data_IF_459446876698
#
_entry.id   IF_459446876698
#
_cell.length_a   1.000
_cell.length_b   1.000
_cell.length_c   1.000
_cell.angle_alpha   90.00
_cell.angle_beta   90.00
_cell.angle_gamma   90.00
#
_symmetry.space_group_name_H-M   'P 1'
#
loop_
_entity.id
_entity.type
_entity.pdbx_description
1 polymer ?
#
# COMPACT_ATOMS: atom_id res chain seq x y z
N UNK A 1 -20.01 -59.80 60.13
CA UNK A 1 -19.58 -58.94 60.62
C UNK A 1 -18.15 -58.57 60.15
N UNK A 2 -17.72 -58.15 58.50
CA UNK A 2 -16.96 -58.14 57.42
C UNK A 2 -16.25 -56.85 57.87
N UNK A 3 -15.76 -56.28 58.00
CA UNK A 3 -14.66 -55.23 58.14
C UNK A 3 -14.08 -54.81 56.63
N UNK A 4 -14.47 -53.70 55.68
CA UNK A 4 -14.12 -53.54 54.57
C UNK A 4 -12.56 -52.80 54.71
N UNK A 5 -11.68 -52.98 54.59
CA UNK A 5 -10.23 -52.13 55.07
C UNK A 5 -10.50 -51.22 53.22
N UNK A 6 -10.53 -50.02 53.94
CA UNK A 6 -10.54 -49.04 53.07
C UNK A 6 -8.97 -48.87 52.36
N UNK A 7 -8.29 -49.38 50.79
CA UNK A 7 -6.90 -49.14 50.56
C UNK A 7 -7.06 -47.38 50.47
N UNK A 8 -6.30 -46.78 51.12
CA UNK A 8 -5.91 -45.61 50.63
C UNK A 8 -4.87 -45.65 49.49
N UNK A 9 -5.49 -45.07 48.62
CA UNK A 9 -4.54 -44.81 47.16
C UNK A 9 -3.56 -43.66 47.20
N UNK A 10 -2.23 -44.21 47.70
CA UNK A 10 -0.55 -43.12 47.54
C UNK A 10 -1.23 -42.48 46.60
N UNK A 11 -1.29 -41.11 46.05
CA UNK A 11 -1.09 -40.94 44.78
C UNK A 11 0.19 -40.39 44.84
N UNK A 12 1.10 -40.61 44.83
CA UNK A 12 3.08 -40.57 44.35
C UNK A 12 3.20 -39.37 43.79
N UNK A 13 2.63 -38.04 44.15
CA UNK A 13 3.23 -37.14 43.31
C UNK A 13 4.96 -36.77 43.20
N UNK A 14 4.99 -36.79 41.59
CA UNK A 14 6.37 -36.32 41.25
C UNK A 14 6.76 -35.39 41.89
N UNK A 15 8.32 -35.27 42.11
CA UNK A 15 8.97 -34.36 42.96
C UNK A 15 9.08 -32.91 42.02
N UNK A 16 8.55 -32.18 42.49
CA UNK A 16 9.20 -30.95 41.22
C UNK A 16 9.84 -30.71 40.85
N UNK A 17 11.40 -31.17 40.75
CA UNK A 17 12.55 -30.90 40.17
C UNK A 17 12.11 -31.87 38.89
N UNK A 18 11.95 -33.10 39.06
CA UNK A 18 11.54 -34.34 38.04
C UNK A 18 10.42 -33.74 37.10
N UNK A 19 9.29 -32.90 37.23
CA UNK A 19 8.22 -32.34 36.64
C UNK A 19 9.13 -31.48 35.73
N UNK A 20 9.28 -30.67 36.64
CA UNK A 20 10.46 -29.43 35.60
C UNK A 20 11.27 -29.87 34.65
N UNK A 21 11.83 -31.36 34.73
CA UNK A 21 12.95 -32.14 33.43
C UNK A 21 12.38 -32.54 32.42
N UNK A 22 10.85 -33.30 33.16
CA UNK A 22 9.87 -33.81 32.18
C UNK A 22 9.57 -32.32 30.85
N UNK A 23 8.85 -31.52 31.79
CA UNK A 23 8.89 -30.49 30.98
C UNK A 23 9.93 -29.78 30.44
N UNK A 24 11.10 -29.51 30.60
CA UNK A 24 11.91 -29.77 30.05
C UNK A 24 12.24 -30.44 28.45
N UNK A 25 12.26 -31.61 28.94
CA UNK A 25 12.44 -32.53 27.85
C UNK A 25 11.27 -32.72 26.73
N UNK A 26 10.09 -32.63 26.65
CA UNK A 26 9.14 -32.38 25.92
C UNK A 26 8.95 -31.07 25.36
N UNK A 27 9.25 -29.98 25.92
CA UNK A 27 9.82 -29.01 25.19
C UNK A 27 11.09 -28.83 24.13
N UNK A 28 11.62 -29.88 24.13
CA UNK A 28 12.73 -29.87 23.83
C UNK A 28 12.65 -30.59 22.58
N UNK A 29 11.67 -32.05 22.60
CA UNK A 29 11.27 -33.02 21.85
C UNK A 29 10.10 -31.88 20.86
N UNK A 30 9.62 -30.94 21.44
CA UNK A 30 8.63 -30.65 20.63
C UNK A 30 9.16 -29.20 19.79
N UNK A 31 10.17 -28.82 20.03
CA UNK A 31 11.29 -28.10 18.70
C UNK A 31 12.14 -28.70 18.33
N UNK A 32 12.52 -29.78 18.34
CA UNK A 32 13.16 -30.62 17.79
C UNK A 32 12.37 -31.27 16.69
N UNK A 33 11.14 -31.27 16.64
CA UNK A 33 9.83 -31.88 15.96
C UNK A 33 9.36 -30.65 14.97
N UNK A 34 9.33 -29.77 15.70
CA UNK A 34 9.16 -28.44 14.70
C UNK A 34 10.22 -27.77 14.01
N UNK A 35 11.55 -28.02 14.18
CA UNK A 35 12.83 -27.74 13.09
C UNK A 35 12.60 -29.00 12.00
N UNK A 36 12.20 -30.03 12.47
CA UNK A 36 12.07 -31.43 11.49
C UNK A 36 11.16 -31.39 10.62
N UNK A 37 10.10 -30.18 10.54
CA UNK A 37 9.00 -30.18 10.04
C UNK A 37 9.23 -28.95 8.84
N UNK A 38 9.97 -28.13 9.75
CA UNK A 38 10.04 -26.91 8.79
C UNK A 38 11.92 -27.33 7.74
N UNK A 39 12.60 -27.90 8.15
CA UNK A 39 13.61 -28.84 7.21
C UNK A 39 13.02 -29.69 6.38
N UNK A 40 11.94 -30.49 6.47
CA UNK A 40 11.47 -31.64 5.49
C UNK A 40 10.44 -30.66 4.75
N UNK A 41 9.89 -29.52 5.02
CA UNK A 41 9.23 -28.84 4.10
C UNK A 41 10.11 -28.16 3.04
N UNK A 42 11.46 -27.20 3.58
CA UNK A 42 11.90 -26.61 3.10
C UNK A 42 12.40 -27.62 1.35
N UNK A 43 13.19 -28.68 1.93
CA UNK A 43 13.84 -30.00 1.00
C UNK A 43 13.38 -30.45 0.41
N UNK A 44 11.62 -30.54 0.42
CA UNK A 44 10.69 -31.63 -0.15
C UNK A 44 9.61 -30.83 -0.81
N UNK A 45 9.03 -29.70 -0.79
CA UNK A 45 8.61 -28.61 -1.44
C UNK A 45 8.84 -27.69 -1.97
N UNK A 46 8.32 -27.10 -2.98
CA UNK A 46 8.49 -25.69 -3.56
C UNK A 46 8.80 -24.44 -2.73
N UNK A 47 9.13 -23.61 -2.43
CA UNK A 47 8.85 -22.37 -1.94
C UNK A 47 7.18 -22.32 -1.97
N UNK A 48 6.83 -21.80 -0.79
CA UNK A 48 5.18 -20.53 -1.29
C UNK A 48 5.77 -19.35 -0.97
N UNK A 49 5.51 -19.01 -2.34
CA UNK A 49 5.95 -17.55 -2.40
C UNK A 49 4.31 -16.57 -1.81
N UNK A 50 4.80 -15.44 -0.63
CA UNK A 50 4.01 -14.98 0.00
C UNK A 50 3.00 -14.22 -1.06
N UNK A 51 2.55 -13.79 -2.00
CA UNK A 51 2.10 -13.40 -2.84
C UNK A 51 0.88 -14.47 -3.20
N UNK A 52 1.34 -15.28 -3.31
CA UNK A 52 -0.01 -16.70 -3.83
C UNK A 52 -0.70 -17.15 -2.17
N UNK A 53 -0.23 -16.48 -1.65
CA UNK A 53 -0.97 -16.73 -0.49
C UNK A 53 -1.91 -15.59 -0.20
N UNK A 54 -1.73 -14.83 -0.37
CA UNK A 54 -2.74 -13.09 -0.17
C UNK A 54 -3.01 -12.60 -1.37
N UNK A 55 -2.80 -13.05 -2.51
CA UNK A 55 -3.44 -12.25 -3.59
C UNK A 55 -3.76 -14.00 -4.32
N UNK A 56 -5.20 -13.93 -4.24
CA UNK A 56 -6.26 -15.03 -4.71
C UNK A 56 -7.48 -15.00 -5.76
N UNK A 57 -7.74 -13.14 -6.05
CA UNK A 57 -8.51 -13.10 -7.18
C UNK A 57 -7.93 -13.14 -8.38
N UNK A 58 -8.56 -13.38 -9.89
CA UNK A 58 -7.65 -13.19 -10.86
C UNK A 58 -7.81 -11.68 -11.25
N UNK A 59 -8.52 -10.87 -10.88
CA UNK A 59 -8.28 -9.44 -10.63
C UNK A 59 -6.92 -8.87 -9.60
N UNK A 60 -6.57 -9.45 -8.60
CA UNK A 60 -5.66 -8.90 -8.08
C UNK A 60 -4.43 -9.62 -8.79
N UNK A 61 -4.87 -10.50 -9.29
CA UNK A 61 -3.78 -11.57 -9.70
C UNK A 61 -3.06 -10.58 -11.17
N UNK A 62 -4.26 -10.06 -11.82
CA UNK A 62 -3.50 -9.05 -13.13
C UNK A 62 -2.95 -8.32 -12.70
N UNK A 63 -3.31 -7.48 -11.61
CA UNK A 63 -2.39 -6.29 -10.67
C UNK A 63 -1.21 -6.96 -10.75
N UNK A 64 -0.43 -7.83 -10.10
CA UNK A 64 0.67 -7.81 -9.55
C UNK A 64 0.80 -9.54 -10.27
N UNK A 65 0.46 -10.21 -10.80
CA UNK A 65 1.17 -11.30 -11.09
C UNK A 65 1.17 -11.42 -13.17
N UNK A 66 1.81 -9.96 -13.79
CA UNK A 66 2.50 -10.47 -14.75
C UNK A 66 3.40 -11.54 -14.58
N UNK A 67 3.84 -12.37 -15.06
CA UNK A 67 5.16 -13.34 -14.60
C UNK A 67 6.59 -12.16 -14.79
N UNK A 68 6.63 -11.48 -15.49
CA UNK A 68 7.81 -10.10 -16.09
C UNK A 68 7.31 -8.94 -15.12
N UNK A 69 6.34 -9.06 -14.25
CA UNK A 69 5.75 -7.76 -13.37
C UNK A 69 5.75 -7.87 -12.04
N UNK A 70 5.72 -9.34 -11.60
CA UNK A 70 5.71 -9.99 -10.01
C UNK A 70 7.06 -9.42 -9.33
N UNK A 71 7.95 -9.22 -10.42
CA UNK A 71 9.29 -8.81 -9.02
C UNK A 71 9.58 -7.77 -8.46
N UNK A 72 8.47 -7.10 -8.39
CA UNK A 72 8.76 -5.84 -7.11
C UNK A 72 7.43 -5.93 -6.16
N UNK A 73 6.65 -6.84 -6.13
CA UNK A 73 5.66 -7.44 -4.58
C UNK A 73 6.45 -8.29 -4.60
N UNK A 74 5.71 -8.45 -3.08
CA UNK A 74 5.51 -9.13 -2.50
C UNK A 74 4.45 -9.63 -1.85
N UNK A 75 3.62 -10.44 -1.25
CA UNK A 75 2.56 -10.85 -0.26
C UNK A 75 2.53 -10.08 0.87
N UNK A 76 1.44 -9.56 1.22
CA UNK A 76 0.97 -8.94 2.61
C UNK A 76 -0.56 -9.08 2.90
N UNK A 77 -0.54 -9.57 4.53
CA UNK A 77 -1.77 -10.16 4.81
C UNK A 77 -2.76 -9.05 4.96
N UNK A 78 -2.26 -7.90 5.51
CA UNK A 78 -3.03 -7.01 5.47
C UNK A 78 -3.54 -5.63 4.58
N UNK A 79 -2.66 -6.08 3.24
CA UNK A 79 -2.51 -5.05 2.33
C UNK A 79 -2.61 -5.91 0.75
N UNK A 80 -2.71 -7.15 1.42
CA UNK A 80 -2.56 -7.72 0.33
C UNK A 80 -1.35 -8.27 -0.85
N UNK A 81 -0.72 -7.41 -1.18
CA UNK A 81 0.27 -6.96 -1.54
C UNK A 81 0.97 -5.91 -0.76
N UNK A 82 2.63 -6.04 -1.41
CA UNK A 82 3.26 -4.62 -0.81
C UNK A 82 4.85 -4.34 -1.83
N UNK A 83 5.33 -3.29 -1.84
CA UNK A 83 6.70 -3.53 -3.03
C UNK A 83 7.31 -4.34 -1.80
N UNK A 84 8.58 -5.04 -2.51
CA UNK A 84 9.74 -5.50 -1.63
C UNK A 84 10.51 -4.54 -1.36
N UNK A 85 10.78 -5.20 0.13
CA UNK A 85 12.02 -4.14 0.79
C UNK A 85 13.32 -4.12 -0.39
N UNK A 86 14.67 -3.38 -0.30
CA UNK A 86 15.45 -3.25 -0.71
C UNK A 86 15.75 -3.41 -2.29
N UNK A 87 14.63 -3.13 -2.62
CA UNK A 87 14.69 -2.77 -4.42
C UNK A 87 16.13 -2.18 -4.50
N UNK A 88 17.24 -2.72 -5.62
CA UNK A 88 18.27 -1.92 -6.20
C UNK A 88 17.99 -1.93 -7.72
N UNK A 89 17.50 -0.46 -8.29
CA UNK A 89 17.29 -0.23 -9.94
C UNK A 89 16.63 -1.33 -10.74
N UNK A 90 15.69 -1.86 -9.86
CA UNK A 90 14.70 -3.23 -10.75
C UNK A 90 13.89 -2.98 -12.10
N UNK A 91 14.71 -3.07 -12.81
CA UNK A 91 13.35 -3.00 -14.37
C UNK A 91 11.73 -3.03 -14.24
N UNK A 92 10.97 -2.74 -13.83
CA UNK A 92 9.80 -3.36 -14.34
C UNK A 92 8.49 -1.93 -15.11
N UNK A 93 8.44 -3.02 -15.96
CA UNK A 93 6.83 -2.12 -16.22
C UNK A 93 7.71 -0.72 -17.39
N UNK A 94 8.43 -0.42 -17.83
CA UNK A 94 9.08 0.68 -18.69
C UNK A 94 9.89 2.28 -17.69
N UNK A 95 9.91 1.65 -16.37
CA UNK A 95 10.37 2.22 -15.53
C UNK A 95 11.51 1.32 -14.38
N UNK A 96 12.54 2.38 -13.86
CA UNK A 96 13.22 1.72 -12.98
C UNK A 96 12.78 1.72 -11.50
N UNK A 97 12.84 0.27 -10.42
CA UNK A 97 12.24 0.73 -9.17
C UNK A 97 12.94 0.62 -8.17
N UNK A 98 13.43 1.90 -7.10
CA UNK A 98 14.39 1.30 -5.89
C UNK A 98 13.67 1.21 -4.65
N UNK A 99 13.80 0.71 -3.78
CA UNK A 99 12.86 0.49 -2.37
C UNK A 99 13.98 1.06 -1.45
N UNK A 100 13.26 1.29 -0.43
CA UNK A 100 14.28 1.60 0.87
C UNK A 100 13.73 -0.13 1.91
N UNK A 101 14.38 -0.66 3.06
CA UNK A 101 14.41 -0.94 4.01
C UNK A 101 12.84 -1.04 4.49
N UNK A 102 12.11 -0.39 4.61
CA UNK A 102 10.54 0.03 4.62
C UNK A 102 9.38 -0.15 3.77
N UNK A 103 9.90 -0.60 2.20
CA UNK A 103 9.16 -1.05 1.00
C UNK A 103 8.41 0.68 0.56
N UNK A 104 9.03 1.71 1.08
CA UNK A 104 9.07 2.55 -0.01
C UNK A 104 9.83 2.80 -0.86
N UNK A 105 8.63 3.36 -2.59
CA UNK A 105 10.07 4.41 -3.63
C UNK A 105 10.61 5.51 -3.18
N UNK A 106 11.90 4.84 -2.05
CA UNK A 106 12.63 6.28 -2.11
C UNK A 106 14.43 5.83 -1.37
N UNK A 107 15.30 6.15 -1.72
CA UNK A 107 16.39 6.29 -1.99
C UNK A 107 16.99 6.42 -0.19
N UNK A 108 16.23 6.98 0.72
CA UNK A 108 16.50 6.47 1.83
C UNK A 108 15.80 5.88 3.44
N UNK A 109 16.01 5.82 4.09
CA UNK A 109 15.35 5.16 5.25
C UNK A 109 14.31 5.92 5.71
N UNK A 110 13.24 5.31 5.62
CA UNK A 110 12.06 6.23 6.51
C UNK A 110 11.42 5.59 7.72
N UNK A 111 11.85 5.99 8.86
CA UNK A 111 11.81 5.81 10.51
C UNK A 111 10.89 6.43 11.10
N UNK A 112 10.68 6.38 12.08
CA UNK A 112 10.04 7.88 12.76
C UNK A 112 11.03 9.06 13.07
N UNK A 113 9.97 9.81 12.54
CA UNK A 113 9.97 11.50 12.28
C UNK A 113 11.64 12.35 12.94
N UNK A 114 12.44 12.66 12.74
CA UNK A 114 13.45 12.99 13.05
C UNK A 114 12.92 14.66 13.69
N UNK A 115 13.30 14.88 14.42
CA UNK A 115 13.21 16.51 15.20
C UNK A 115 13.38 17.32 14.52
N UNK A 116 12.64 18.23 14.14
CA UNK A 116 13.15 19.24 13.34
C UNK A 116 12.42 19.14 11.69
N UNK A 117 11.94 17.90 11.18
CA UNK A 117 12.02 17.92 9.42
C UNK A 117 10.66 17.98 9.84
N UNK A 118 10.36 18.13 8.00
CA UNK A 118 9.19 18.71 7.64
C UNK A 118 8.83 17.43 6.90
N UNK A 119 7.28 16.78 7.40
CA UNK A 119 6.98 15.16 6.27
C UNK A 119 5.75 15.11 5.70
N UNK A 120 5.89 15.40 4.46
CA UNK A 120 5.07 15.08 3.26
C UNK A 120 4.93 13.15 3.20
N UNK A 121 3.37 13.22 3.47
CA UNK A 121 3.40 11.50 3.07
C UNK A 121 2.36 11.67 1.68
N UNK A 122 2.41 11.17 0.67
CA UNK A 122 1.51 11.29 -0.56
C UNK A 122 1.22 9.83 -0.43
N UNK A 123 -0.14 9.78 -0.35
CA UNK A 123 -0.82 8.15 0.19
C UNK A 123 -1.32 7.87 -1.34
N UNK A 124 -1.34 6.79 -2.21
CA UNK A 124 -2.00 6.52 -3.25
C UNK A 124 -1.57 5.06 -4.05
N UNK A 125 -1.71 5.37 -4.98
CA UNK A 125 -2.17 4.34 -6.07
C UNK A 125 -0.99 4.27 -7.05
N UNK A 126 -0.89 3.88 -8.28
CA UNK A 126 0.04 3.70 -9.26
C UNK A 126 0.30 5.12 -9.84
N UNK A 127 -0.92 5.61 -9.82
CA UNK A 127 -0.41 7.38 -9.90
C UNK A 127 0.38 7.97 -8.95
N UNK A 128 0.04 8.40 -7.58
CA UNK A 128 1.37 8.19 -6.68
C UNK A 128 2.15 7.57 -6.55
N UNK A 129 2.60 6.76 -7.15
CA UNK A 129 3.89 5.78 -7.26
C UNK A 129 4.53 6.07 -8.47
N UNK A 130 4.05 7.00 -9.26
CA UNK A 130 4.73 7.12 -10.80
C UNK A 130 5.00 5.85 -11.32
N UNK A 131 3.88 5.45 -12.20
CA UNK A 131 3.55 4.35 -12.97
C UNK A 131 4.15 5.03 -14.69
N UNK A 132 5.65 4.19 -14.91
CA UNK A 132 6.19 4.18 -15.98
C UNK A 132 7.05 6.21 -15.86
N UNK A 133 7.11 6.19 -14.86
CA UNK A 133 7.91 7.67 -14.59
C UNK A 133 9.18 7.59 -14.11
N UNK A 134 9.98 7.88 -13.93
CA UNK A 134 10.60 7.88 -15.73
C UNK A 134 10.62 7.23 -16.23
N UNK A 135 10.27 7.21 -17.92
CA UNK A 135 10.24 5.87 -18.61
C UNK A 135 11.46 5.29 -19.20
N UNK A 136 11.67 3.94 -19.07
CA UNK A 136 12.95 3.69 -19.48
C UNK A 136 12.11 2.68 -20.56
N UNK A 137 12.86 2.80 -22.02
CA UNK A 137 12.81 1.66 -22.97
C UNK A 137 14.03 0.98 -22.99
N UNK A 138 13.60 -0.86 -23.13
CA UNK A 138 14.94 -1.28 -23.14
C UNK A 138 16.05 -1.17 -24.31
N UNK A 139 14.94 -0.57 -25.45
CA UNK A 139 15.65 -0.47 -26.84
C UNK A 139 16.71 0.85 -26.83
N UNK A 140 16.18 1.68 -25.97
CA UNK A 140 17.00 2.66 -26.18
C UNK A 140 16.92 3.32 -24.31
N UNK A 141 17.95 2.58 -23.75
CA UNK A 141 18.35 2.91 -22.16
C UNK A 141 19.04 4.47 -22.02
N UNK A 142 19.61 4.97 -22.83
CA UNK A 142 20.03 5.75 -22.86
C UNK A 142 18.96 7.49 -23.64
N UNK A 143 17.99 6.61 -23.45
CA UNK A 143 16.86 8.01 -23.64
C UNK A 143 16.39 8.28 -22.23
N UNK A 144 16.54 7.91 -21.22
CA UNK A 144 16.38 8.31 -19.86
C UNK A 144 16.33 9.69 -19.49
N UNK A 145 15.54 10.10 -19.32
CA UNK A 145 15.81 11.61 -18.24
C UNK A 145 15.33 11.72 -16.81
N UNK A 146 16.74 11.88 -16.18
CA UNK A 146 16.75 11.41 -14.33
C UNK A 146 15.38 12.81 -14.03
N UNK A 147 15.26 13.92 -14.94
CA UNK A 147 14.88 15.03 -14.24
C UNK A 147 13.18 14.70 -14.49
N UNK A 148 12.73 13.60 -15.39
CA UNK A 148 11.49 13.02 -15.03
C UNK A 148 11.25 12.13 -13.91
N UNK A 149 10.82 13.16 -12.67
CA UNK A 149 10.18 12.30 -11.91
C UNK A 149 8.65 12.50 -11.85
N UNK A 150 7.77 11.39 -10.61
CA UNK A 150 6.80 11.29 -9.80
C UNK A 150 6.54 13.01 -9.41
N UNK A 151 5.61 13.03 -8.99
CA UNK A 151 5.09 13.99 -8.18
C UNK A 151 5.67 14.34 -6.81
N UNK A 152 5.58 13.13 -6.38
CA UNK A 152 6.69 13.19 -4.48
C UNK A 152 7.76 13.75 -4.80
N UNK A 153 8.60 13.15 -5.81
CA UNK A 153 10.07 13.33 -5.55
C UNK A 153 9.83 14.75 -5.93
N UNK A 154 9.41 15.45 -7.44
CA UNK A 154 9.35 16.62 -7.78
C UNK A 154 9.38 17.91 -6.57
N UNK A 155 8.19 17.38 -5.90
CA UNK A 155 7.91 18.42 -4.01
C UNK A 155 9.04 18.18 -3.20
N UNK A 156 9.56 17.14 -3.34
CA UNK A 156 10.75 16.99 -2.43
C UNK A 156 11.93 17.78 -2.87
N UNK A 157 12.58 17.65 -4.07
CA UNK A 157 13.33 18.62 -4.63
C UNK A 157 13.04 19.61 -4.64
N UNK A 158 11.90 20.23 -5.16
CA UNK A 158 11.12 21.79 -5.17
C UNK A 158 11.50 22.59 -3.67
N UNK A 159 10.79 21.50 -2.53
CA UNK A 159 11.09 22.12 -1.65
C UNK A 159 11.91 22.33 -0.55
N UNK A 160 13.05 21.18 -0.70
CA UNK A 160 14.34 21.25 -0.44
C UNK A 160 15.53 22.35 -0.65
N UNK A 161 15.58 22.38 -2.16
CA UNK A 161 16.03 23.66 -2.99
C UNK A 161 15.61 24.68 -2.55
N UNK A 162 14.23 25.41 -1.92
CA UNK A 162 13.90 26.65 -1.90
C UNK A 162 14.11 26.58 -0.43
N UNK A 163 14.74 25.47 0.76
CA UNK A 163 14.79 25.42 2.15
C UNK A 163 16.00 24.51 2.25
N UNK A 164 16.64 24.96 1.92
CA UNK A 164 18.52 23.91 1.76
C UNK A 164 19.00 23.98 3.39
N UNK A 165 18.33 24.86 4.76
CA UNK A 165 18.74 24.93 5.81
C UNK A 165 18.01 23.73 6.92
N UNK A 166 16.51 23.07 5.96
CA UNK A 166 15.34 22.56 6.88
C UNK A 166 15.35 21.24 6.29
N UNK A 167 15.35 20.03 7.08
CA UNK A 167 14.77 18.42 6.92
C UNK A 167 13.34 18.55 6.56
N UNK A 168 13.61 18.09 5.47
CA UNK A 168 12.05 18.13 4.66
C UNK A 168 12.48 16.67 4.24
N UNK A 169 11.46 15.77 4.27
CA UNK A 169 11.28 14.43 3.59
C UNK A 169 9.77 14.14 2.92
N UNK A 170 9.64 14.01 1.39
CA UNK A 170 8.30 14.11 0.71
C UNK A 170 8.40 12.21 0.36
N UNK A 171 7.55 11.38 0.22
CA UNK A 171 7.41 10.05 -0.30
C UNK A 171 6.37 9.69 -0.67
N UNK A 172 6.39 8.73 -1.67
CA UNK A 172 5.19 7.90 -1.82
C UNK A 172 4.85 6.81 -0.97
N UNK A 173 3.76 6.99 0.10
CA UNK A 173 3.07 5.81 0.78
C UNK A 173 2.03 5.09 -0.62
N UNK A 174 2.58 4.68 -1.75
CA UNK A 174 1.64 4.35 -2.65
C UNK A 174 2.19 2.82 -3.43
N UNK A 175 1.05 2.13 -3.76
CA UNK A 175 1.68 1.20 -4.86
C UNK A 175 0.55 0.18 -5.67
N UNK A 176 1.17 0.48 -6.87
CA UNK A 176 0.43 0.09 -8.37
C UNK A 176 -0.73 -1.14 -7.47
N UNK A 177 -2.05 -0.80 -8.14
CA UNK A 177 -3.63 -1.31 -7.71
C UNK A 177 -3.93 -1.67 -6.44
N UNK A 178 -3.64 -0.31 -5.77
CA UNK A 178 -4.09 -0.26 -4.09
C UNK A 178 -5.13 0.51 -4.72
N UNK A 179 -6.30 0.54 -3.87
CA UNK A 179 -7.85 1.02 -3.77
C UNK A 179 -8.09 2.09 -2.43
N UNK A 180 -8.42 2.67 -2.24
CA UNK A 180 -8.60 3.87 -1.13
C UNK A 180 -9.06 3.23 -0.01
N UNK A 181 -9.20 1.56 0.32
CA UNK A 181 -9.74 0.85 0.99
C UNK A 181 -7.73 0.26 1.94
N UNK A 182 -6.93 -0.28 0.80
CA UNK A 182 -5.92 -0.58 1.44
C UNK A 182 -5.07 0.76 1.84
N UNK A 183 -4.94 1.95 1.11
CA UNK A 183 -4.55 3.10 1.62
C UNK A 183 -4.87 3.82 3.04
N UNK A 184 -5.92 3.48 3.29
CA UNK A 184 -6.76 3.92 4.61
C UNK A 184 -6.58 2.74 5.54
N UNK A 185 -5.85 1.39 5.48
CA UNK A 185 -5.60 0.51 6.26
C UNK A 185 -3.95 0.67 6.44
N UNK A 186 -3.42 0.95 5.14
CA UNK A 186 -1.71 1.20 5.82
C UNK A 186 -1.69 2.30 6.44
N UNK A 187 -2.17 3.81 6.34
CA UNK A 187 -2.59 4.89 6.83
C UNK A 187 -2.49 4.70 8.44
N UNK A 188 -3.49 3.76 8.84
CA UNK A 188 -4.18 3.48 10.25
C UNK A 188 -3.05 2.50 10.46
N UNK A 189 -2.53 1.62 10.38
CA UNK A 189 -1.10 1.25 10.76
C UNK A 189 -0.15 2.26 11.09
N UNK A 190 0.48 2.51 9.75
CA UNK A 190 1.40 3.70 10.18
C UNK A 190 1.54 5.05 10.67
N UNK A 191 0.60 5.71 10.57
CA UNK A 191 0.42 7.45 10.36
C UNK A 191 0.95 7.69 12.39
N UNK A 192 0.79 6.86 13.29
CA UNK A 192 1.70 6.79 14.35
C UNK A 192 3.01 7.16 14.44
N UNK A 193 4.12 6.16 13.57
CA UNK A 193 4.93 6.08 13.34
C UNK A 193 5.85 7.44 12.17
N UNK A 194 4.88 7.70 11.50
CA UNK A 194 5.03 8.33 10.57
C UNK A 194 5.34 9.80 11.06
N UNK A 195 4.18 10.44 11.55
CA UNK A 195 3.72 11.76 11.96
C UNK A 195 4.31 12.48 10.65
N UNK A 196 3.14 12.63 9.29
CA UNK A 196 3.03 13.36 9.02
C UNK A 196 2.91 14.58 9.19
N UNK A 197 3.32 15.78 8.77
CA UNK A 197 3.20 17.06 8.93
C UNK A 197 1.72 17.92 7.76
N UNK A 198 1.53 16.37 6.48
CA UNK A 198 0.90 16.62 5.69
C UNK A 198 0.75 15.33 4.88
N UNK A 199 -0.58 15.05 4.84
CA UNK A 199 -0.61 13.87 3.72
C UNK A 199 -1.81 14.52 2.42
N UNK A 200 -1.16 13.93 1.26
CA UNK A 200 -1.95 14.16 -0.09
C UNK A 200 -2.21 12.26 -0.09
N UNK A 201 -3.65 12.83 -0.31
CA UNK A 201 -4.35 11.38 -1.14
C UNK A 201 -4.95 11.14 -2.43
N UNK A 202 -4.49 10.26 -3.08
CA UNK A 202 -5.08 9.97 -4.59
C UNK A 202 -5.08 8.61 -4.24
N UNK A 203 -6.57 8.32 -4.90
CA UNK A 203 -6.78 6.64 -5.63
C UNK A 203 -8.38 7.09 -6.31
N UNK A 204 -9.02 6.12 -7.05
CA UNK A 204 -9.87 6.01 -7.34
C UNK A 204 -10.19 4.89 -8.81
N UNK A 205 -9.21 4.81 -9.61
CA UNK A 205 -9.86 3.66 -11.05
C UNK A 205 -9.02 2.13 -10.16
N UNK A 206 -8.62 1.84 -8.91
CA UNK A 206 -8.48 0.35 -8.68
C UNK A 206 -9.92 0.42 -7.83
N UNK A 207 -10.43 1.41 -7.33
CA UNK A 207 -11.96 1.08 -6.36
C UNK A 207 -12.85 0.99 -7.13
N UNK A 208 -12.71 1.18 -8.38
CA UNK A 208 -14.26 1.00 -9.71
C UNK A 208 -14.18 -0.21 -10.31
N UNK A 209 -12.71 -0.61 -10.40
CA UNK A 209 -12.34 -2.44 -11.20
C UNK A 209 -13.58 -3.36 -10.48
N UNK A 210 -14.10 -3.87 -11.67
CA UNK A 210 -14.84 -4.85 -10.88
C UNK A 210 -14.19 -6.52 -10.53
N UNK A 211 -14.59 -6.84 -9.42
CA UNK A 211 -14.11 -7.89 -8.69
C UNK A 211 -15.24 -8.87 -7.92
N UNK A 212 -15.14 -10.30 -7.89
CA UNK A 212 -15.97 -11.16 -7.53
C UNK A 212 -16.15 -11.07 -6.08
N UNK A 213 -14.92 -10.50 -5.18
CA UNK A 213 -14.53 -10.05 -4.07
C UNK A 213 -13.70 -8.84 -3.40
N UNK A 214 -14.88 -7.88 -3.35
CA UNK A 214 -14.49 -6.69 -2.89
C UNK A 214 -13.61 -6.41 -1.56
N UNK A 215 -12.41 -4.89 -1.69
CA UNK A 215 -11.44 -5.22 -0.77
C UNK A 215 -11.99 -4.91 1.16
N UNK A 216 -13.06 -4.84 1.34
CA UNK A 216 -13.74 -5.35 2.67
C UNK A 216 -13.77 -6.32 3.29
N UNK A 217 -14.16 -7.40 2.30
CA UNK A 217 -14.18 -8.64 2.31
C UNK A 217 -12.79 -9.64 2.47
N UNK A 218 -12.17 -9.18 1.31
CA UNK A 218 -10.34 -9.52 1.44
C UNK A 218 -9.31 -8.99 2.29
N UNK A 219 -9.38 -7.75 2.65
CA UNK A 219 -8.68 -7.19 3.43
C UNK A 219 -9.42 -7.31 5.34
N UNK A 220 -8.96 -7.86 5.81
CA UNK A 220 -8.89 -7.98 7.75
C UNK A 220 -7.75 -6.87 8.13
N UNK A 221 -8.36 -5.97 8.81
CA UNK A 221 -7.93 -4.89 9.50
C UNK A 221 -7.77 -5.57 11.09
N UNK A 222 -7.39 -6.56 11.43
CA UNK A 222 -7.36 -6.93 13.03
C UNK A 222 -5.75 -7.04 12.87
N UNK A 223 -5.26 -7.39 13.99
CA UNK A 223 -4.04 -7.67 14.46
C UNK A 223 -3.31 -8.48 13.84
N UNK A 224 -3.74 -9.58 13.63
CA UNK A 224 -3.34 -11.08 14.03
C UNK A 224 -3.07 -10.86 12.51
N UNK A 225 -3.51 -10.50 11.27
CA UNK A 225 -2.51 -10.21 10.10
C UNK A 225 -1.00 -9.91 10.29
N UNK A 226 -0.72 -9.13 10.88
CA UNK A 226 0.81 -8.89 11.22
C UNK A 226 1.65 -10.01 11.96
N UNK A 227 1.20 -10.73 12.61
CA UNK A 227 2.10 -11.96 12.93
C UNK A 227 1.75 -13.13 12.15
N UNK A 228 1.03 -13.30 11.43
CA UNK A 228 0.60 -14.42 10.39
C UNK A 228 1.83 -14.05 9.60
N UNK A 229 2.07 -12.53 8.68
CA UNK A 229 3.37 -12.32 7.87
C UNK A 229 4.59 -12.71 8.46
N UNK A 230 4.35 -12.48 9.38
CA UNK A 230 5.84 -12.72 10.40
C UNK A 230 6.22 -14.54 10.31
N UNK A 231 4.95 -14.96 10.61
CA UNK A 231 4.89 -16.55 10.70
C UNK A 231 5.42 -16.90 9.24
N UNK A 232 4.72 -16.62 7.95
CA UNK A 232 4.85 -16.51 6.40
C UNK A 232 6.06 -16.44 6.08
N UNK A 233 6.74 -15.06 6.32
CA UNK A 233 8.39 -14.90 6.12
C UNK A 233 9.31 -15.95 6.84
N UNK A 234 9.13 -16.47 8.04
CA UNK A 234 10.03 -17.39 8.62
C UNK A 234 10.16 -18.69 8.87
N UNK A 235 8.65 -18.90 8.43
CA UNK A 235 8.25 -20.82 8.34
C UNK A 235 8.05 -21.28 6.71
N UNK A 236 8.70 -21.66 6.21
CA UNK A 236 7.76 -22.53 5.28
C UNK A 236 6.74 -23.50 5.20
N UNK A 237 6.92 -24.22 6.46
CA UNK A 237 6.07 -25.53 7.12
C UNK A 237 4.43 -24.63 7.10
N UNK A 238 5.10 -23.28 8.12
CA UNK A 238 3.83 -22.44 8.33
C UNK A 238 3.20 -22.14 7.01
N UNK A 239 3.91 -21.46 6.10
CA UNK A 239 3.50 -20.92 4.89
C UNK A 239 2.57 -22.52 4.48
N UNK A 240 3.40 -22.95 3.91
CA UNK A 240 2.12 -24.59 3.35
C UNK A 240 1.25 -24.77 4.12
N UNK A 241 0.99 -24.74 5.43
CA UNK A 241 -0.10 -24.94 6.40
C UNK A 241 -1.31 -23.96 6.26
N UNK A 242 -0.90 -22.67 5.89
CA UNK A 242 -1.45 -21.42 6.04
C UNK A 242 -1.99 -21.92 4.24
N UNK A 243 -1.45 -22.10 3.49
CA UNK A 243 -1.92 -22.29 1.71
C UNK A 243 -3.33 -23.41 1.63
N UNK A 244 -2.89 -24.46 2.48
CA UNK A 244 -3.63 -26.11 2.56
C UNK A 244 -4.84 -25.31 3.13
N UNK A 245 -5.05 -24.68 4.75
CA UNK A 245 -6.52 -24.05 5.24
C UNK A 245 -7.09 -23.15 3.78
N UNK A 246 -6.64 -22.19 3.56
CA UNK A 246 -7.18 -21.50 2.35
C UNK A 246 -7.63 -22.05 0.99
N UNK A 247 -6.76 -23.38 1.01
CA UNK A 247 -7.91 -23.84 -0.10
C UNK A 247 -8.94 -24.78 -0.10
N UNK A 248 -9.02 -25.01 1.59
CA UNK A 248 -10.16 -26.04 1.70
C UNK A 248 -11.17 -24.55 2.47
N UNK A 249 -10.91 -24.10 2.52
CA UNK A 249 -11.72 -22.53 2.94
C UNK A 249 -12.51 -21.42 1.76
N UNK A 250 -11.64 -21.69 0.72
CA UNK A 250 -12.23 -21.66 -0.84
C UNK A 250 -13.40 -22.14 -1.36
N UNK A 251 -14.73 -21.95 -0.28
CA UNK A 251 -16.01 -21.83 -0.72
C UNK A 251 -15.99 -21.37 -2.52
N UNK A 252 -16.83 -22.51 -3.22
CA UNK A 252 -17.08 -22.25 -4.60
C UNK A 252 -17.62 -20.81 -4.66
N UNK A 253 -17.31 -19.99 -5.50
CA UNK A 253 -18.10 -18.77 -5.21
C UNK A 253 -19.54 -19.01 -5.64
N UNK A 254 -20.30 -18.74 -4.91
CA UNK A 254 -21.57 -18.44 -5.04
C UNK A 254 -21.79 -17.29 -6.36
N UNK A 255 -22.36 -17.75 -7.86
CA UNK A 255 -22.50 -16.97 -8.75
C UNK A 255 -22.80 -15.42 -8.21
N UNK A 256 -22.01 -14.98 -8.60
CA UNK A 256 -21.74 -13.70 -8.03
C UNK A 256 -21.51 -12.63 -9.20
N UNK A 257 -22.66 -12.08 -8.92
CA UNK A 257 -22.39 -10.54 -10.20
C UNK A 257 -21.45 -9.64 -9.36
N UNK A 258 -19.93 -9.75 -10.38
CA UNK A 258 -18.81 -8.31 -9.89
C UNK A 258 -19.03 -7.36 -9.39
N UNK A 259 -18.91 -6.63 -8.54
CA UNK A 259 -19.04 -5.33 -8.18
C UNK A 259 -17.52 -4.67 -7.67
N UNK A 260 -17.74 -3.62 -7.54
CA UNK A 260 -16.54 -2.68 -7.56
C UNK A 260 -16.05 -2.88 -6.59
N UNK A 261 -14.49 -2.86 -6.15
CA UNK A 261 -13.49 -3.44 -5.37
C UNK A 261 -13.75 -2.45 -4.08
N UNK A 262 -14.55 -1.55 -4.28
CA UNK A 262 -14.74 -0.42 -3.38
C UNK A 262 -15.85 0.02 -3.74
N UNK A 263 -16.99 -0.24 -3.33
CA UNK A 263 -18.65 0.68 -3.38
C UNK A 263 -18.44 2.14 -3.36
N UNK A 264 -19.00 2.83 -4.07
CA UNK A 264 -18.75 4.61 -4.32
C UNK A 264 -19.41 4.71 -2.79
N UNK A 265 -19.88 4.69 -2.16
CA UNK A 265 -20.62 4.82 -0.64
C UNK A 265 -19.15 4.45 0.32
N UNK A 266 -18.45 3.14 0.06
CA UNK A 266 -17.21 2.98 0.90
C UNK A 266 -16.01 4.19 0.39
N UNK A 267 -15.97 4.36 -1.27
CA UNK A 267 -15.09 5.11 -1.44
C UNK A 267 -14.90 6.38 -0.76
N UNK A 268 -16.24 7.11 -0.41
CA UNK A 268 -16.01 8.74 0.19
C UNK A 268 -16.10 8.63 1.64
N UNK A 269 -16.17 7.41 2.63
CA UNK A 269 -16.53 6.76 3.66
C UNK A 269 -14.68 6.38 4.23
N UNK A 270 -14.09 6.16 3.43
CA UNK A 270 -12.57 6.09 3.30
C UNK A 270 -11.70 7.15 3.24
N UNK A 271 -12.39 7.99 2.34
CA UNK A 271 -11.34 9.25 1.80
C UNK A 271 -11.70 10.36 3.25
N UNK A 272 -12.91 9.78 3.82
CA UNK A 272 -13.41 10.73 5.14
C UNK A 272 -12.90 10.32 6.04
N UNK A 273 -12.54 9.18 6.50
CA UNK A 273 -11.61 8.36 7.52
C UNK A 273 -10.15 8.83 7.20
N UNK A 274 -9.67 8.57 5.95
CA UNK A 274 -8.09 9.08 6.18
C UNK A 274 -7.88 10.73 6.40
N UNK A 275 -8.91 11.65 6.20
CA UNK A 275 -9.10 13.18 6.56
C UNK A 275 -8.81 13.15 7.82
N UNK A 276 -10.05 12.55 8.29
CA UNK A 276 -9.83 12.49 10.15
C UNK A 276 -8.62 11.77 10.52
N UNK A 277 -8.14 10.81 10.27
CA UNK A 277 -7.00 10.55 10.50
C UNK A 277 -5.94 10.85 10.63
N UNK A 278 -5.64 11.60 9.18
CA UNK A 278 -4.67 13.10 9.70
C UNK A 278 -4.67 14.26 10.22
N UNK A 279 -6.16 14.58 10.41
CA UNK A 279 -6.17 15.81 11.43
C UNK A 279 -5.84 14.98 12.88
N UNK A 280 -6.55 13.80 12.70
CA UNK A 280 -6.46 13.39 14.73
C UNK A 280 -4.72 13.31 14.94
N UNK A 281 -4.17 13.38 13.76
CA UNK A 281 -2.59 13.50 14.24
C UNK A 281 -1.79 14.41 13.98
N UNK A 282 -2.75 15.58 13.67
CA UNK A 282 -1.71 17.45 13.21
C UNK A 282 -1.40 17.21 11.91
N UNK A 283 -1.23 16.37 11.12
CA UNK A 283 -1.53 17.01 9.40
C UNK A 283 -2.74 17.76 8.68
N UNK A 284 -2.26 18.45 8.37
CA UNK A 284 -2.89 19.05 7.08
C UNK A 284 -3.13 17.93 5.97
N UNK A 285 -3.85 18.04 5.08
CA UNK A 285 -4.78 16.75 4.06
C UNK A 285 -5.03 17.42 2.71
N UNK A 286 -4.44 17.26 1.91
CA UNK A 286 -5.01 17.56 0.53
C UNK A 286 -5.28 16.18 -0.10
N UNK A 287 -6.80 16.02 -0.76
CA UNK A 287 -7.16 14.79 -1.54
C UNK A 287 -7.45 15.09 -3.02
N UNK A 288 -6.43 14.46 -3.88
CA UNK A 288 -6.30 15.05 -5.16
C UNK A 288 -7.72 13.40 -5.72
N UNK A 289 -8.56 14.09 -6.76
CA UNK A 289 -9.10 13.96 -7.77
C UNK A 289 -8.37 12.44 -8.71
N UNK A 290 -8.92 11.71 -8.89
CA UNK A 290 -8.41 10.50 -9.77
C UNK A 290 -8.30 10.99 -11.11
N UNK A 291 -7.00 11.47 -11.82
CA UNK A 291 -6.78 11.75 -13.13
C UNK A 291 -7.28 10.98 -14.16
N UNK A 292 -7.58 11.08 -15.27
CA UNK A 292 -7.93 10.22 -16.32
C UNK A 292 -7.61 11.33 -17.37
N UNK A 293 -7.58 10.42 -19.43
CA UNK A 293 -7.31 11.44 -20.30
C UNK A 293 -8.78 11.24 -20.74
N UNK A 294 -9.54 12.25 -20.82
CA UNK A 294 -11.08 11.91 -21.43
C UNK A 294 -10.45 11.81 -22.82
N UNK A 295 -11.22 11.10 -23.44
CA UNK A 295 -11.18 10.56 -24.97
C UNK A 295 -12.78 10.43 -25.31
N UNK A 296 -12.94 9.85 -26.26
CA UNK A 296 -13.91 9.66 -27.20
C UNK A 296 -13.95 8.42 -27.45
N UNK A 297 -13.50 7.46 -26.74
CA UNK A 297 -13.63 6.26 -26.22
C UNK A 297 -13.15 5.72 -24.74
N UNK A 298 -14.12 6.64 -24.22
CA UNK A 298 -13.87 5.99 -22.78
C UNK A 298 -14.62 4.67 -22.11
N UNK A 299 -13.75 3.91 -22.05
CA UNK A 299 -14.42 2.54 -21.10
C UNK A 299 -15.71 3.32 -19.92
N UNK A 300 -16.62 1.82 -20.08
CA UNK A 300 -17.78 2.06 -18.83
C UNK A 300 -16.89 2.22 -17.61
N UNK A 301 -16.16 2.19 -16.94
CA UNK A 301 -15.33 2.35 -15.88
C UNK A 301 -15.30 4.18 -15.92
N UNK A 302 -14.63 4.47 -16.75
CA UNK A 302 -15.00 5.98 -16.80
C UNK A 302 -16.00 6.89 -16.23
N UNK A 303 -16.79 6.30 -16.66
CA UNK A 303 -18.41 7.28 -16.24
C UNK A 303 -18.88 6.81 -14.66
N UNK A 304 -18.39 5.03 -14.37
CA UNK A 304 -18.23 5.00 -12.76
C UNK A 304 -17.26 5.97 -12.08
N UNK A 305 -16.22 6.48 -12.75
CA UNK A 305 -15.23 6.77 -12.03
C UNK A 305 -15.40 8.32 -11.93
N UNK A 306 -15.98 9.23 -12.95
CA UNK A 306 -16.64 10.14 -12.56
C UNK A 306 -17.56 10.31 -11.66
N UNK A 307 -18.66 9.26 -11.63
CA UNK A 307 -19.69 9.65 -10.35
C UNK A 307 -18.66 9.76 -9.18
N UNK A 308 -17.99 8.96 -9.04
CA UNK A 308 -16.83 8.91 -7.65
C UNK A 308 -16.34 10.09 -7.10
N UNK A 309 -16.12 10.93 -8.26
CA UNK A 309 -15.04 11.92 -8.34
C UNK A 309 -16.25 12.80 -7.95
N UNK A 310 -17.19 13.27 -8.75
CA UNK A 310 -18.06 14.15 -8.70
C UNK A 310 -18.79 14.01 -6.75
N UNK A 311 -18.97 12.68 -6.32
CA UNK A 311 -19.20 13.15 -4.87
C UNK A 311 -18.14 13.20 -4.00
N UNK A 312 -16.88 13.14 -4.00
CA UNK A 312 -15.84 12.99 -3.63
C UNK A 312 -15.29 14.53 -3.44
N UNK A 313 -15.76 15.28 -4.91
CA UNK A 313 -15.26 17.23 -4.22
C UNK A 313 -16.53 17.73 -3.86
N UNK A 314 -17.54 16.91 -3.81
CA UNK A 314 -18.70 17.41 -2.94
C UNK A 314 -18.80 17.33 -1.69
N UNK A 315 -18.25 16.24 -1.32
CA UNK A 315 -17.97 15.74 0.19
C UNK A 315 -16.72 16.63 0.88
N UNK A 316 -15.26 16.71 -0.35
CA UNK A 316 -14.15 17.37 0.45
C UNK A 316 -14.74 19.15 0.69
N UNK A 317 -15.64 19.49 -0.43
CA UNK A 317 -16.24 21.16 -0.72
C UNK A 317 -17.23 20.82 1.17
N UNK A 318 -17.85 20.21 1.39
CA UNK A 318 -18.62 20.33 2.51
C UNK A 318 -17.79 20.38 3.77
N UNK A 319 -16.50 19.60 3.83
CA UNK A 319 -15.98 19.05 5.21
C UNK A 319 -14.45 20.34 5.53
N UNK A 320 -14.62 21.04 4.14
CA UNK A 320 -13.59 22.58 3.64
C UNK A 320 -12.32 21.20 3.51
N UNK A 321 -11.75 20.50 3.15
CA UNK A 321 -10.80 19.93 3.20
C UNK A 321 -10.23 20.13 1.12
N UNK A 322 -9.12 20.50 1.18
CA UNK A 322 -8.43 20.88 -0.27
C UNK A 322 -8.98 19.67 -0.94
N UNK A 323 -9.13 20.08 -1.52
CA UNK A 323 -9.47 19.47 -3.23
C UNK A 323 -8.73 19.67 -4.30
N UNK A 324 -7.79 18.81 -4.82
CA UNK A 324 -6.93 19.41 -6.29
C UNK A 324 -7.68 18.48 -7.14
N UNK A 325 -8.36 19.35 -8.36
CA UNK A 325 -9.17 18.10 -9.64
C UNK A 325 -7.86 18.46 -10.69
N UNK A 326 -7.17 17.77 -10.88
CA UNK A 326 -6.70 17.37 -12.04
C UNK A 326 -7.11 17.69 -13.46
N UNK A 327 -8.02 16.82 -13.84
CA UNK A 327 -8.82 16.73 -14.96
C UNK A 327 -9.31 18.13 -15.58
N UNK A 328 -9.78 18.98 -14.61
CA UNK A 328 -10.17 20.36 -14.99
C UNK A 328 -8.53 21.71 -15.19
N UNK A 329 -7.61 21.04 -14.41
CA UNK A 329 -6.59 21.47 -14.72
C UNK A 329 -5.93 20.91 -16.15
N UNK A 330 -6.13 19.98 -16.92
CA UNK A 330 -5.47 19.50 -17.79
C UNK A 330 -6.27 20.01 -18.85
N UNK A 331 -7.77 20.36 -18.80
CA UNK A 331 -8.76 20.59 -19.60
C UNK A 331 -8.35 22.24 -19.95
N UNK A 332 -7.89 23.21 -18.68
CA UNK A 332 -7.75 24.37 -19.04
C UNK A 332 -6.47 24.78 -19.56
N UNK A 333 -5.44 24.24 -19.27
CA UNK A 333 -4.02 24.40 -20.06
C UNK A 333 -4.25 24.03 -21.30
N UNK A 334 -5.41 23.67 -22.27
CA UNK A 334 -5.59 23.97 -23.48
C UNK A 334 -5.96 22.41 -24.30
N UNK A 335 -6.31 22.03 -24.82
CA UNK A 335 -6.27 21.12 -26.25
C UNK A 335 -5.61 20.21 -25.58
N UNK A 336 -6.50 18.81 -25.10
CA UNK A 336 -5.73 17.94 -25.36
C UNK A 336 -4.85 17.40 -24.47
N UNK A 337 -5.28 17.04 -23.24
CA UNK A 337 -4.92 16.47 -22.07
C UNK A 337 -4.22 15.04 -22.28
N UNK A 338 -3.79 14.48 -23.82
CA UNK A 338 -3.04 13.69 -23.95
C UNK A 338 -1.88 14.21 -23.91
N UNK A 339 -1.14 15.59 -23.77
CA UNK A 339 -0.04 16.02 -23.90
C UNK A 339 0.76 15.67 -22.15
N UNK A 340 -0.43 15.41 -20.97
CA UNK A 340 -0.34 15.17 -19.85
C UNK A 340 -0.25 13.48 -18.99
N UNK A 341 -0.60 12.84 -20.34
CA UNK A 341 -0.95 11.33 -19.89
C UNK A 341 0.02 10.11 -21.01
N UNK A 342 0.44 9.44 -20.37
CA UNK A 342 1.16 8.26 -21.27
C UNK A 342 0.17 6.97 -21.48
N UNK A 343 -1.18 7.00 -20.97
CA UNK A 343 -2.36 6.35 -21.19
C UNK A 343 -3.74 6.75 -20.37
N UNK A 344 -4.46 5.83 -20.54
CA UNK A 344 -5.60 6.48 -19.88
C UNK A 344 -5.88 7.02 -18.86
N UNK A 345 -5.24 6.89 -17.79
CA UNK A 345 -5.42 6.50 -16.43
C UNK A 345 -3.90 7.67 -15.66
N UNK A 346 -3.08 7.00 -16.13
CA UNK A 346 -1.72 7.22 -15.76
C UNK A 346 -1.36 8.89 -16.25
N UNK A 347 -0.44 9.93 -15.81
CA UNK A 347 -0.15 11.08 -16.20
C UNK A 347 1.55 10.70 -16.58
N UNK A 348 1.57 11.15 -17.44
CA UNK A 348 3.34 11.22 -17.52
C UNK A 348 3.91 12.07 -17.25
N UNK A 349 5.49 12.58 -17.44
CA UNK A 349 6.26 13.82 -16.25
C UNK A 349 5.41 14.88 -16.48
N UNK A 350 5.09 15.08 -17.54
CA UNK A 350 4.50 16.37 -17.89
C UNK A 350 3.24 16.29 -16.79
N UNK A 351 2.68 15.56 -16.86
CA UNK A 351 1.13 15.41 -16.01
C UNK A 351 1.85 15.13 -14.48
N UNK A 352 2.88 14.88 -14.00
CA UNK A 352 3.45 15.00 -13.22
C UNK A 352 3.98 16.32 -12.50
N UNK A 353 4.58 16.77 -13.37
CA UNK A 353 5.03 18.06 -13.07
C UNK A 353 4.12 19.13 -12.77
N UNK A 354 2.92 18.84 -13.59
CA UNK A 354 1.77 19.62 -13.56
C UNK A 354 1.00 19.72 -12.19
N UNK A 355 0.68 18.24 -11.55
CA UNK A 355 0.30 17.97 -10.27
C UNK A 355 1.12 18.85 -8.93
N UNK A 356 2.59 18.02 -9.35
CA UNK A 356 3.66 19.01 -7.95
C UNK A 356 3.62 20.28 -7.95
N UNK A 357 3.21 21.23 -9.02
CA UNK A 357 2.94 22.75 -9.24
C UNK A 357 1.89 23.20 -8.86
N UNK A 358 0.35 22.59 -8.91
CA UNK A 358 -0.46 23.03 -8.48
C UNK A 358 -1.26 22.52 -7.22
N UNK A 359 0.17 21.64 -6.15
CA UNK A 359 -0.05 21.03 -5.32
C UNK A 359 0.85 22.18 -3.97
N UNK A 360 1.91 22.82 -4.99
CA UNK A 360 2.51 23.52 -3.97
C UNK A 360 1.67 25.22 -4.15
N UNK A 361 1.16 25.36 -4.99
CA UNK A 361 0.71 26.50 -4.65
C UNK A 361 -0.54 26.06 -4.35
N UNK A 362 -1.54 24.84 -4.03
CA UNK A 362 -2.98 24.94 -2.68
C UNK A 362 -2.23 24.75 -1.50
N UNK A 363 -0.60 23.97 -1.43
CA UNK A 363 -0.45 23.88 -0.30
C UNK A 363 0.14 25.40 0.66
N UNK A 364 0.34 26.51 -0.32
CA UNK A 364 0.88 27.70 -0.14
C UNK A 364 -0.42 28.33 0.26
N UNK A 365 -1.83 28.31 -0.59
CA UNK A 365 -2.86 28.89 -0.67
C UNK A 365 -3.93 28.38 0.78
N UNK A 366 -3.23 26.59 1.44
CA UNK A 366 -3.75 26.66 2.52
C UNK A 366 -3.11 26.88 3.83
N UNK A 367 -1.87 27.53 3.72
CA UNK A 367 -0.63 27.85 4.93
C UNK A 367 -0.63 26.24 5.46
N UNK A 368 -0.17 25.01 4.45
CA UNK A 368 0.21 23.91 4.87
C UNK A 368 1.40 23.74 5.07
N UNK A 369 2.34 24.80 4.42
CA UNK A 369 3.54 24.63 4.60
C UNK A 369 4.25 25.17 5.68
N UNK A 370 3.70 25.92 6.85
CA UNK A 370 4.10 25.98 7.99
C UNK A 370 5.14 27.68 7.30
N UNK A 371 6.19 27.53 7.61
CA UNK A 371 7.54 28.41 7.85
C UNK A 371 8.23 28.06 6.42
N UNK A 372 8.10 27.15 6.03
CA UNK A 372 9.00 26.86 4.72
C UNK A 372 8.67 28.11 3.57
N UNK A 373 9.99 28.34 2.68
CA UNK A 373 9.81 28.94 1.16
C UNK A 373 9.20 28.09 0.23
N UNK A 374 8.35 29.04 -0.65
CA UNK A 374 7.82 28.58 -1.02
C UNK A 374 8.10 28.71 -2.73
N UNK A 375 8.79 27.05 -3.38
CA UNK A 375 9.26 27.78 -4.73
C UNK A 375 8.27 27.93 -5.60
N UNK A 376 8.90 29.08 -6.62
CA UNK A 376 8.27 29.28 -7.93
C UNK A 376 8.65 28.34 -8.66
N UNK A 377 7.80 27.13 -8.90
CA UNK A 377 7.89 25.91 -9.76
C UNK A 377 6.91 26.65 -11.05
N UNK A 378 7.67 26.72 -11.97
CA UNK A 378 7.10 26.42 -13.46
C UNK A 378 6.76 24.62 -13.87
N UNK A 379 5.78 25.08 -14.56
CA UNK A 379 4.80 23.51 -14.82
C UNK A 379 5.56 23.06 -16.46
#
# INVERSE_FOLDING_TARGET
>A
MTTLQNQTVTTNKIPRRRQLLYLGFIYVVFLLLLLSVELITRVAFPRVDSLDLFVNTPQQKMQVANPEQSGIFEGDPLLLWRLKPNLDHVYWDFTVVSTNAQSFRADYPIGAKPAGTFRIVCLGDSVTFGYRVPPVWPEKPNDYNPEWQPFPVLLETELRNANPNRSIEVFPMAVPGYTSHQGLAWLRRDIGYLQPDVVIASFGWNDVSMSDVPDRQAIDTRWWPVAIRWLVDHSQAFAHGTRWLRSRNQAKPAAHVPEPRVSQKEYVDNFNAIVRLAKDHGAGVIVIGAPYRDSKTNPPEAQLMTQYRTWLKSEMKQSQTPYLEILELTEAAGSVNEGFFGELIHPNHMGHRLMASELLKLMAQRHLLNDLNIPEFVP
#
